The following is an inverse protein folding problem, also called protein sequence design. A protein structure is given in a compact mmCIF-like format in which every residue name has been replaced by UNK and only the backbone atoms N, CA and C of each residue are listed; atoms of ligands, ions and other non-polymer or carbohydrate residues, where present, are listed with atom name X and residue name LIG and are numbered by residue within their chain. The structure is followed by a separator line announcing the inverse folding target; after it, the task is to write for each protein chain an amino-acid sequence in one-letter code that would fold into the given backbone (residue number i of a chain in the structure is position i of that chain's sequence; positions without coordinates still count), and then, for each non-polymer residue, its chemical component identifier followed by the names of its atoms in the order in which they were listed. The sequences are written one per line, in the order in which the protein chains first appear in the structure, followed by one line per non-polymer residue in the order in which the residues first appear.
data_IF_041112336232
#
_entry.id   IF_041112336232
#
_cell.length_a   1.000
_cell.length_b   1.000
_cell.length_c   1.000
_cell.angle_alpha   90.00
_cell.angle_beta   90.00
_cell.angle_gamma   90.00
#
_symmetry.space_group_name_H-M   'P 1'
#
loop_
_entity.id
_entity.type
_entity.pdbx_description
1 polymer ?
#
# COMPACT_ATOMS: atom_id res chain seq x y z
N UNK A 1 1.35 21.56 15.46
CA UNK A 1 2.37 22.16 14.35
C UNK A 1 3.14 20.87 13.77
N UNK A 2 3.58 20.21 14.82
CA UNK A 2 4.52 18.88 14.31
C UNK A 2 3.44 17.79 13.48
N UNK A 3 2.55 17.59 13.78
CA UNK A 3 1.51 16.37 13.61
C UNK A 3 0.80 17.23 12.16
N UNK A 4 0.90 18.19 12.43
CA UNK A 4 0.28 18.69 10.42
C UNK A 4 1.33 18.66 9.66
N UNK A 5 2.94 18.97 10.30
CA UNK A 5 3.91 19.13 9.37
C UNK A 5 4.04 17.35 8.75
N UNK A 6 3.73 16.40 9.41
CA UNK A 6 3.92 15.15 9.01
C UNK A 6 2.81 14.25 8.40
N UNK A 7 1.14 14.80 9.07
CA UNK A 7 0.35 14.50 8.00
C UNK A 7 -0.13 15.41 6.48
N UNK A 8 0.39 16.41 6.49
CA UNK A 8 0.44 17.07 5.47
C UNK A 8 1.42 15.92 4.25
N UNK A 9 2.83 15.65 4.75
CA UNK A 9 3.20 15.46 3.71
C UNK A 9 3.44 13.69 3.28
N UNK A 10 2.92 13.07 4.22
CA UNK A 10 2.28 11.80 4.46
C UNK A 10 0.74 11.84 3.49
N UNK A 11 -0.08 12.57 3.47
CA UNK A 11 -1.26 13.34 2.60
C UNK A 11 -1.00 13.27 0.99
N UNK A 12 0.08 13.94 0.68
CA UNK A 12 1.16 14.40 -0.69
C UNK A 12 1.96 13.20 -1.10
N UNK A 13 2.57 12.63 -0.05
CA UNK A 13 3.07 10.85 -0.57
C UNK A 13 2.33 10.10 -1.22
N UNK A 14 1.26 9.97 -0.34
CA UNK A 14 -0.19 8.72 -0.46
C UNK A 14 -1.06 8.77 -1.56
N UNK A 15 -1.34 10.11 -1.51
CA UNK A 15 -1.73 10.41 -2.77
C UNK A 15 -1.00 10.30 -4.21
N UNK A 16 0.36 10.58 -4.65
CA UNK A 16 1.06 10.52 -5.25
C UNK A 16 1.44 9.05 -5.48
N UNK A 17 1.14 8.08 -4.24
CA UNK A 17 1.43 6.61 -4.74
C UNK A 17 0.05 5.93 -5.21
N UNK A 18 -1.10 6.45 -4.72
CA UNK A 18 -2.56 5.69 -5.33
C UNK A 18 -2.43 6.35 -6.78
N UNK A 19 -2.56 7.87 -6.99
CA UNK A 19 -3.02 7.95 -8.49
C UNK A 19 -1.75 7.67 -9.55
N UNK A 20 -0.31 7.29 -8.98
CA UNK A 20 0.58 6.55 -10.05
C UNK A 20 0.60 5.64 -10.16
N UNK A 21 0.01 4.82 -9.27
CA UNK A 21 -0.31 3.15 -9.03
C UNK A 21 -1.62 2.84 -10.11
N UNK A 22 -2.65 3.64 -10.17
CA UNK A 22 -3.42 3.52 -10.86
C UNK A 22 -3.51 3.62 -12.38
N UNK A 23 -2.02 4.89 -12.90
CA UNK A 23 -1.97 5.30 -13.94
C UNK A 23 -0.64 4.52 -14.52
N UNK A 24 -0.05 3.63 -14.00
CA UNK A 24 1.12 2.98 -14.69
C UNK A 24 0.76 1.49 -14.97
N UNK A 25 0.87 1.32 -16.23
CA UNK A 25 1.03 0.09 -17.02
C UNK A 25 1.35 -1.03 -16.12
N UNK A 26 2.50 -0.88 -15.89
CA UNK A 26 3.70 -1.61 -15.04
C UNK A 26 3.23 -2.21 -13.77
N UNK A 27 1.99 -1.61 -13.03
CA UNK A 27 1.45 -1.67 -11.88
C UNK A 27 0.20 -2.36 -12.01
N UNK A 28 -0.38 -2.40 -12.86
CA UNK A 28 -2.06 -3.15 -13.52
C UNK A 28 -1.92 -4.68 -13.02
N UNK A 29 -1.18 -5.13 -11.76
CA UNK A 29 -1.62 -6.18 -11.35
C UNK A 29 -2.01 -6.18 -10.08
N UNK A 30 -2.28 -7.75 -9.24
CA UNK A 30 -2.80 -7.90 -8.07
C UNK A 30 -2.30 -7.23 -6.87
N UNK A 31 -0.63 -7.17 -7.41
CA UNK A 31 -0.03 -6.23 -5.93
C UNK A 31 -0.25 -4.51 -6.35
N UNK A 32 -0.33 -4.39 -7.44
CA UNK A 32 -0.26 -2.84 -7.80
C UNK A 32 -2.16 -2.43 -7.55
N UNK A 33 -3.13 -2.98 -7.32
CA UNK A 33 -4.72 -3.25 -7.07
C UNK A 33 -4.44 -2.70 -5.53
N UNK A 34 -4.00 -3.93 -4.90
CA UNK A 34 -3.71 -3.99 -3.80
C UNK A 34 -3.19 -2.70 -2.78
N UNK A 35 -1.74 -2.28 -3.37
CA UNK A 35 -0.58 -1.06 -3.33
C UNK A 35 -1.49 0.41 -3.31
N UNK A 36 -2.63 0.16 -4.28
CA UNK A 36 -3.40 1.27 -4.41
C UNK A 36 -4.59 1.44 -3.97
N UNK A 37 -5.24 0.30 -3.14
CA UNK A 37 -6.20 0.53 -2.52
C UNK A 37 -5.69 0.83 -0.59
N UNK A 38 -4.44 0.60 -0.47
CA UNK A 38 -3.39 0.76 0.71
C UNK A 38 -3.53 2.64 1.04
N UNK A 39 -2.79 2.63 -0.03
CA UNK A 39 -2.43 4.41 -0.70
C UNK A 39 -3.31 5.43 -0.40
N UNK A 40 -4.70 4.62 -0.95
CA UNK A 40 -5.75 5.67 -0.80
C UNK A 40 -6.49 5.93 0.30
N UNK A 41 -6.63 4.67 1.05
CA UNK A 41 -6.84 4.68 3.08
C UNK A 41 -5.68 5.30 3.44
N UNK A 42 -4.73 5.13 3.38
CA UNK A 42 -3.98 5.65 3.89
C UNK A 42 -3.41 7.79 3.75
N UNK A 43 -3.52 7.94 2.14
CA UNK A 43 -3.82 8.81 2.06
C UNK A 43 -4.90 10.07 2.61
N UNK A 44 -6.41 8.98 3.18
CA UNK A 44 -7.59 9.62 3.67
C UNK A 44 -7.12 9.79 5.04
N UNK A 45 -6.71 8.90 5.52
CA UNK A 45 -6.13 8.60 7.00
C UNK A 45 -5.10 10.44 7.17
N UNK A 46 -4.37 10.35 6.46
CA UNK A 46 -3.34 11.81 6.53
C UNK A 46 -3.83 13.08 5.92
N UNK A 47 -4.81 12.66 4.88
CA UNK A 47 -5.65 13.95 4.74
C UNK A 47 -6.87 14.83 6.14
N UNK A 48 -6.88 13.49 6.80
CA UNK A 48 -8.28 14.17 7.48
C UNK A 48 -7.11 14.70 8.98
N UNK A 49 -6.13 14.14 8.81
CA UNK A 49 -5.46 14.89 10.16
C UNK A 49 -4.58 16.15 9.67
N UNK A 50 -4.44 16.36 8.38
CA UNK A 50 -3.93 17.56 7.84
C UNK A 50 -4.90 18.56 8.16
N UNK A 51 -5.96 18.20 7.48
CA UNK A 51 -6.62 19.53 7.30
C UNK A 51 -8.16 19.77 7.73
N UNK A 52 -8.28 17.92 8.70
CA UNK A 52 -9.40 18.29 9.43
C UNK A 52 -9.31 18.50 11.44
N UNK A 53 -8.15 17.63 11.40
CA UNK A 53 -7.78 17.85 13.34
C UNK A 53 -6.90 18.89 13.17
N UNK A 54 -5.74 18.92 12.74
CA UNK A 54 -5.10 19.85 12.61
C UNK A 54 -4.96 21.47 13.02
N UNK A 55 -6.23 21.76 11.76
CA UNK A 55 -7.02 23.34 11.78
C UNK A 55 -8.07 23.09 13.43
N UNK A 56 -8.75 22.00 12.99
CA UNK A 56 -9.76 22.15 14.27
C UNK A 56 -8.81 22.48 15.94
N UNK A 57 -8.14 21.79 16.43
CA UNK A 57 -7.07 21.76 17.26
C UNK A 57 -6.56 23.27 17.34
N UNK A 58 -5.80 23.57 16.60
CA UNK A 58 -5.04 24.72 16.03
C UNK A 58 -6.03 26.38 16.38
N UNK A 59 -6.96 26.08 15.64
CA UNK A 59 -7.76 27.44 15.63
C UNK A 59 -8.70 27.08 16.82
N UNK A 60 -9.12 25.77 17.56
CA UNK A 60 -9.95 25.88 18.55
C UNK A 60 -11.66 25.92 17.50
N UNK A 61 -11.76 25.28 16.39
CA UNK A 61 -13.34 25.21 15.76
C UNK A 61 -14.10 24.65 15.95
N UNK A 62 -15.39 25.36 16.76
CA UNK A 62 -16.12 24.24 17.51
C UNK A 62 -17.16 23.53 16.11
N UNK A 63 -17.39 24.16 15.44
CA UNK A 63 -18.04 23.19 13.97
C UNK A 63 -17.24 21.91 13.63
N UNK A 64 -16.12 22.09 13.67
CA UNK A 64 -15.09 20.80 13.28
C UNK A 64 -15.61 20.04 14.47
N UNK A 65 -15.07 20.64 15.67
CA UNK A 65 -15.38 18.99 17.02
C UNK A 65 -16.53 18.75 16.61
N UNK A 66 -18.01 19.46 16.51
CA UNK A 66 -19.10 18.87 16.84
C UNK A 66 -19.46 18.12 15.36
N UNK A 67 -18.75 18.06 14.47
CA UNK A 67 -18.62 16.98 13.20
C UNK A 67 -17.57 16.57 13.69
N UNK A 68 -16.73 15.95 14.11
CA UNK A 68 -15.35 15.36 14.51
C UNK A 68 -15.89 13.52 14.62
N UNK A 69 -16.59 13.52 15.00
CA UNK A 69 -17.27 12.19 15.18
C UNK A 69 -17.18 11.01 13.47
N UNK A 70 -17.84 11.84 12.67
CA UNK A 70 -17.90 11.60 11.20
C UNK A 70 -16.78 11.36 10.72
N UNK A 71 -15.87 12.50 10.93
CA UNK A 71 -14.41 12.12 10.26
C UNK A 71 -13.39 10.99 11.16
N UNK A 72 -13.93 11.04 12.11
CA UNK A 72 -13.46 9.50 13.11
C UNK A 72 -13.73 8.54 12.25
N UNK A 73 -15.23 8.18 12.07
CA UNK A 73 -16.04 6.88 11.47
C UNK A 73 -15.26 6.75 10.12
N UNK A 74 -14.98 7.57 9.06
CA UNK A 74 -14.40 7.52 8.08
C UNK A 74 -12.76 7.14 8.06
N UNK A 75 -12.23 8.00 9.08
CA UNK A 75 -10.43 7.35 9.52
C UNK A 75 -10.46 6.12 9.74
N UNK A 76 -11.81 5.43 10.90
CA UNK A 76 -11.74 4.18 10.93
C UNK A 76 -11.89 3.10 9.94
N UNK A 77 -12.91 3.53 8.97
CA UNK A 77 -12.92 2.41 7.67
C UNK A 77 -11.60 2.27 7.23
N UNK A 78 -11.12 3.67 6.83
CA UNK A 78 -9.86 3.71 5.89
C UNK A 78 -8.79 2.93 6.85
N UNK A 79 -7.97 3.08 8.06
CA UNK A 79 -7.53 2.34 8.64
C UNK A 79 -7.76 0.42 8.82
N UNK A 80 -9.16 0.12 8.70
CA UNK A 80 -9.32 -0.75 8.67
C UNK A 80 -9.16 -1.81 7.20
N UNK A 81 -9.64 -0.93 6.42
CA UNK A 81 -8.75 -1.41 4.66
C UNK A 81 -7.26 -1.35 4.67
N UNK A 82 -6.79 -0.63 4.98
CA UNK A 82 -5.13 -0.41 4.88
C UNK A 82 -4.91 -1.65 6.01
N UNK A 83 -5.07 -1.92 7.27
CA UNK A 83 -4.79 -3.47 7.75
C UNK A 83 -5.10 -4.50 6.54
N UNK A 84 -6.27 -4.78 6.09
CA UNK A 84 -6.62 -6.00 5.44
C UNK A 84 -5.53 -5.77 3.83
N UNK A 85 -5.61 -4.90 3.53
CA UNK A 85 -4.57 -4.28 2.46
C UNK A 85 -3.40 -4.82 2.73
N UNK A 86 -2.51 -4.34 3.95
CA UNK A 86 -0.95 -4.66 4.05
C UNK A 86 -1.01 -6.46 4.29
N UNK A 87 -2.46 -7.16 5.05
CA UNK A 87 -2.33 -8.72 5.16
C UNK A 87 -2.47 -9.20 3.88
N UNK A 88 -3.53 -8.32 2.31
CA UNK A 88 -3.13 -9.37 1.23
C UNK A 88 -1.97 -9.48 0.51
N UNK A 89 -1.06 -7.72 0.66
CA UNK A 89 -0.07 -7.78 0.06
C UNK A 89 1.49 -8.30 0.44
N UNK A 90 1.03 -8.68 2.12
CA UNK A 90 1.84 -9.65 2.52
C UNK A 90 1.74 -11.28 2.08
N UNK A 91 0.33 -12.19 2.15
CA UNK A 91 -0.17 -12.74 1.38
C UNK A 91 0.46 -13.01 -0.11
N UNK A 92 0.00 -11.99 -0.51
CA UNK A 92 0.66 -12.11 -2.39
C UNK A 92 1.97 -11.72 -2.69
N UNK A 93 3.13 -11.48 -1.35
CA UNK A 93 3.98 -11.39 -1.79
C UNK A 93 4.69 -13.44 -1.63
N UNK A 94 4.08 -13.79 -0.63
CA UNK A 94 4.51 -15.27 -0.13
C UNK A 94 4.04 -15.70 -1.05
N UNK A 95 2.80 -16.31 -1.54
CA UNK A 95 2.48 -16.84 -3.00
C UNK A 95 3.47 -16.27 -4.21
N UNK A 96 3.68 -15.50 -4.35
CA UNK A 96 4.77 -15.11 -5.45
C UNK A 96 6.23 -15.59 -5.15
N UNK A 97 6.78 -15.78 -3.95
CA UNK A 97 7.68 -16.28 -3.98
C UNK A 97 7.72 -17.79 -3.62
N UNK A 98 6.63 -18.38 -2.61
CA UNK A 98 6.60 -20.11 -2.29
C UNK A 98 5.71 -20.76 -3.36
N UNK A 99 5.09 -19.89 -4.23
CA UNK A 99 4.33 -20.99 -5.24
C UNK A 99 4.31 -20.53 -6.63
N UNK A 100 5.51 -19.94 -7.17
CA UNK A 100 5.36 -19.05 -8.69
C UNK A 100 4.52 -19.88 -9.85
N UNK A 101 4.38 -21.13 -9.47
CA UNK A 101 3.39 -21.61 -10.64
C UNK A 101 1.89 -21.58 -10.46
N UNK A 102 1.58 -21.21 -9.49
CA UNK A 102 -0.18 -21.18 -8.72
C UNK A 102 -0.13 -20.09 -8.85
N UNK A 103 0.87 -19.08 -8.11
CA UNK A 103 0.39 -17.45 -8.30
C UNK A 103 -0.19 -17.06 -9.46
N UNK A 104 0.65 -17.73 -11.20
CA UNK A 104 0.51 -17.44 -12.08
C UNK A 104 -1.02 -18.02 -12.76
N UNK A 105 -1.89 -18.50 -11.87
CA UNK A 105 -3.42 -18.89 -12.15
C UNK A 105 -4.05 -18.41 -10.98
N UNK A 106 -3.78 -18.36 -9.65
CA UNK A 106 -4.95 -17.07 -8.85
C UNK A 106 -5.06 -15.76 -9.31
N UNK A 107 -3.79 -15.18 -8.98
CA UNK A 107 -3.57 -13.62 -9.49
C UNK A 107 -3.36 -13.23 -10.88
N UNK A 108 -3.29 -13.82 -11.85
CA UNK A 108 -3.27 -13.38 -13.04
C UNK A 108 -4.56 -12.83 -13.73
N UNK A 109 -5.21 -11.29 -13.80
CA UNK A 109 -6.48 -11.28 -14.37
C UNK A 109 -6.58 -10.68 -16.15
N UNK A 110 -5.53 -11.67 -16.50
CA UNK A 110 -5.99 -11.53 -17.94
C UNK A 110 -5.51 -13.01 -18.61
N UNK A 111 -5.82 -14.20 -17.62
CA UNK A 111 -5.75 -15.46 -17.77
C UNK A 111 -7.36 -16.42 -17.26
N UNK A 112 -8.34 -16.25 -18.12
CA UNK A 112 -9.56 -16.65 -18.17
C UNK A 112 -9.08 -17.93 -17.92
N UNK A 113 -9.92 -19.27 -17.01
CA UNK A 113 -9.94 -20.27 -17.02
C UNK A 113 -10.25 -21.09 -18.64
N UNK A 114 -10.56 -20.46 -19.48
CA UNK A 114 -10.60 -20.94 -20.73
C UNK A 114 -9.59 -21.50 -21.42
N UNK A 115 -8.12 -21.45 -20.94
CA UNK A 115 -7.47 -23.14 -21.02
C UNK A 115 -8.12 -24.09 -20.17
N UNK A 116 -8.62 -24.32 -19.58
CA UNK A 116 -9.27 -25.52 -18.78
C UNK A 116 -10.67 -26.27 -19.63
N UNK A 117 -10.92 -25.55 -20.18
CA UNK A 117 -12.41 -25.79 -20.61
C UNK A 117 -11.84 -26.11 -21.80
N UNK A 118 -12.46 -27.71 -22.44
CA UNK A 118 -12.26 -28.59 -23.73
C UNK A 118 -12.89 -27.83 -24.77
N UNK A 119 -13.09 -26.78 -25.18
CA UNK A 119 -13.43 -26.37 -26.07
C UNK A 119 -12.45 -27.22 -27.97
N UNK A 120 -13.22 -28.33 -28.52
CA UNK A 120 -12.79 -28.90 -29.05
C UNK A 120 -11.99 -28.34 -30.11
N UNK A 121 -10.96 -28.74 -31.09
CA UNK A 121 -10.19 -28.14 -31.82
C UNK A 121 -8.88 -28.14 -32.03
N UNK A 122 -7.94 -28.26 -31.37
CA UNK A 122 -6.24 -28.42 -31.42
C UNK A 122 -5.82 -29.39 -30.46
N UNK A 123 -5.11 -30.12 -31.08
CA UNK A 123 -4.33 -31.31 -30.02
C UNK A 123 -4.01 -30.63 -28.90
N UNK A 124 -4.79 -31.24 -27.91
CA UNK A 124 -4.44 -31.39 -26.50
C UNK A 124 -3.05 -31.33 -26.19
N UNK A 125 -2.24 -32.36 -26.50
CA UNK A 125 -0.63 -32.34 -26.20
C UNK A 125 0.14 -31.26 -26.32
N UNK A 126 -0.29 -30.69 -27.60
CA UNK A 126 1.00 -29.71 -27.51
C UNK A 126 0.59 -27.98 -26.99
N UNK A 127 -0.70 -28.30 -26.33
CA UNK A 127 -1.08 -27.19 -25.60
C UNK A 127 -0.59 -27.60 -24.26
N UNK A 128 -0.94 -28.49 -23.51
CA UNK A 128 -0.51 -29.17 -22.37
C UNK A 128 1.37 -28.45 -21.93
N UNK A 129 1.95 -29.26 -23.32
CA UNK A 129 3.14 -28.75 -23.65
C UNK A 129 4.13 -27.31 -23.96
N UNK A 130 3.17 -26.59 -23.85
CA UNK A 130 3.17 -24.79 -23.89
C UNK A 130 2.91 -24.50 -22.78
N UNK A 131 1.78 -25.34 -21.60
CA UNK A 131 1.53 -24.49 -20.14
C UNK A 131 2.64 -25.40 -19.17
N UNK A 132 3.02 -26.89 -19.88
CA UNK A 132 3.92 -27.41 -19.24
C UNK A 132 5.67 -26.92 -19.56
N UNK A 133 6.19 -25.84 -20.15
CA UNK A 133 7.34 -25.48 -20.72
C UNK A 133 7.77 -24.79 -19.75
N UNK A 134 9.17 -25.43 -19.16
CA UNK A 134 9.88 -24.91 -18.32
C UNK A 134 9.82 -23.40 -18.04
N UNK A 135 9.08 -22.60 -16.80
CA UNK A 135 9.26 -21.10 -17.04
C UNK A 135 10.41 -20.65 -17.08
N UNK A 136 9.63 -19.54 -17.79
CA UNK A 136 11.30 -18.52 -17.94
C UNK A 136 11.67 -18.06 -17.29
N UNK A 137 13.18 -18.17 -16.63
CA UNK A 137 13.76 -17.77 -15.58
C UNK A 137 13.90 -16.08 -16.05
N UNK A 138 13.13 -15.55 -14.60
CA UNK A 138 13.42 -14.54 -14.96
C UNK A 138 14.77 -13.57 -14.94
N UNK A 139 14.60 -12.90 -15.36
CA UNK A 139 16.11 -11.79 -15.42
C UNK A 139 16.70 -11.56 -14.42
N UNK A 140 18.22 -11.16 -14.26
CA UNK A 140 18.43 -10.73 -12.98
C UNK A 140 17.78 -9.08 -12.71
N UNK A 141 16.97 -8.33 -13.75
CA UNK A 141 16.49 -7.22 -13.19
C UNK A 141 15.26 -7.67 -12.68
N UNK A 142 14.64 -8.54 -13.06
CA UNK A 142 13.47 -8.65 -12.52
C UNK A 142 13.34 -9.25 -11.06
N UNK A 143 14.33 -10.19 -10.68
CA UNK A 143 14.73 -10.71 -9.96
C UNK A 143 15.22 -9.69 -8.94
N UNK A 144 15.71 -8.79 -8.95
CA UNK A 144 16.54 -7.54 -8.24
C UNK A 144 14.72 -6.76 -7.52
N UNK A 145 14.21 -6.34 -8.94
CA UNK A 145 12.58 -6.06 -8.71
C UNK A 145 11.66 -6.65 -7.52
N UNK A 146 11.68 -8.11 -7.55
CA UNK A 146 10.92 -8.66 -6.79
C UNK A 146 11.55 -8.94 -5.55
N UNK A 147 12.65 -8.55 -5.29
CA UNK A 147 13.12 -8.65 -3.86
C UNK A 147 13.44 -7.51 -3.17
N UNK A 148 12.96 -6.03 -4.22
CA UNK A 148 12.89 -4.72 -4.14
C UNK A 148 11.53 -4.76 -2.91
N UNK A 149 10.86 -5.54 -4.10
CA UNK A 149 8.95 -5.06 -3.24
C UNK A 149 8.91 -5.80 -2.62
N UNK A 150 9.73 -7.56 -2.65
CA UNK A 150 9.30 -7.96 -0.83
C UNK A 150 10.23 -7.38 0.37
N UNK A 151 11.24 -6.68 0.29
CA UNK A 151 11.89 -5.79 1.16
C UNK A 151 10.82 -4.79 1.59
N UNK A 152 10.11 -3.66 0.57
CA UNK A 152 9.26 -3.24 0.66
C UNK A 152 8.01 -3.47 1.56
N UNK A 153 7.22 -4.91 1.27
CA UNK A 153 6.30 -5.07 1.73
C UNK A 153 6.89 -5.75 3.42
N UNK A 154 7.85 -6.50 3.18
CA UNK A 154 8.31 -6.76 4.85
C UNK A 154 9.12 -5.28 5.61
N UNK A 155 9.28 -4.17 5.44
CA UNK A 155 9.18 -2.97 6.32
C UNK A 155 8.53 -2.14 6.04
N UNK A 156 7.29 -2.39 4.98
CA UNK A 156 6.08 -1.68 5.85
C UNK A 156 5.26 -2.82 6.69
N UNK A 157 5.75 -4.27 6.52
CA UNK A 157 5.04 -4.40 7.89
C UNK A 157 5.83 -4.70 9.14
N UNK A 158 6.87 -4.31 9.41
CA UNK A 158 7.59 -3.63 10.24
C UNK A 158 7.15 -2.54 11.13
N UNK A 159 7.22 -1.41 10.61
CA UNK A 159 6.71 -0.37 10.27
C UNK A 159 5.36 0.31 11.20
N UNK A 160 4.33 -1.07 10.25
CA UNK A 160 2.69 -1.02 11.03
C UNK A 160 2.91 -1.68 12.11
N UNK A 161 3.63 -2.72 12.23
CA UNK A 161 3.89 -3.51 13.78
C UNK A 161 4.36 -2.45 14.80
N UNK A 162 5.72 -1.33 14.60
CA UNK A 162 5.48 -0.68 15.64
C UNK A 162 4.69 -0.08 16.07
N UNK A 163 3.80 0.46 15.06
CA UNK A 163 2.45 0.92 15.54
C UNK A 163 1.58 0.49 16.39
N UNK A 164 1.23 -0.73 16.00
CA UNK A 164 0.08 -1.23 16.59
C UNK A 164 0.70 -1.50 17.71
N UNK A 165 2.18 -1.89 17.94
CA UNK A 165 2.48 -1.75 19.75
C UNK A 165 2.80 -0.61 20.24
N UNK A 166 2.96 0.81 19.74
CA UNK A 166 3.25 1.77 20.29
C UNK A 166 1.66 2.46 20.85
N UNK A 167 1.06 2.13 19.89
CA UNK A 167 -0.91 2.90 20.04
C UNK A 167 -1.43 1.62 21.20
N UNK A 168 -1.39 0.10 21.05
CA UNK A 168 -2.11 -0.41 21.78
C UNK A 168 -1.84 -0.71 23.08
N UNK A 169 0.16 -1.18 23.48
CA UNK A 169 0.71 -1.45 24.39
C UNK A 169 1.51 -0.77 25.26
N UNK A 170 2.19 0.03 24.24
CA UNK A 170 3.14 1.10 25.05
C UNK A 170 2.59 2.15 25.74
N UNK A 171 1.44 3.16 25.21
CA UNK A 171 0.99 4.69 25.07
C UNK A 171 -0.09 3.85 26.67
N UNK A 172 -0.25 2.64 26.95
CA UNK A 172 -0.81 2.45 28.34
C UNK A 172 -0.04 2.52 29.40
N UNK A 173 1.30 2.36 29.60
CA UNK A 173 2.32 2.11 30.26
C UNK A 173 2.57 3.50 31.01
N UNK A 174 1.68 4.79 30.27
CA UNK A 174 2.25 5.69 30.78
C UNK A 174 0.82 7.44 31.18
N UNK A 175 1.10 7.50 32.26
CA UNK A 175 0.00 8.75 32.89
C UNK A 175 0.36 9.96 32.04
N UNK A 176 1.36 10.41 32.00
CA UNK A 176 1.54 11.88 31.33
C UNK A 176 1.37 12.11 30.11
N UNK A 177 0.18 12.93 29.88
CA UNK A 177 -0.46 13.46 28.43
C UNK A 177 0.32 13.52 27.53
N UNK A 178 1.01 14.24 27.42
CA UNK A 178 2.28 14.66 26.59
C UNK A 178 2.99 13.14 25.77
N UNK A 179 2.94 12.43 26.81
CA UNK A 179 3.97 11.01 26.57
C UNK A 179 2.59 10.17 25.53
N UNK A 180 1.30 10.00 26.02
CA UNK A 180 0.29 9.03 25.58
C UNK A 180 0.04 10.05 24.24
N UNK A 181 0.04 11.26 24.07
CA UNK A 181 -0.40 11.94 23.04
C UNK A 181 0.60 11.77 21.68
N UNK A 182 2.11 11.89 22.19
CA UNK A 182 3.08 11.51 21.01
C UNK A 182 3.18 9.90 20.78
N UNK A 183 2.67 9.13 21.37
CA UNK A 183 2.90 7.46 21.15
C UNK A 183 1.47 7.15 20.23
N UNK A 184 0.22 7.65 20.84
CA UNK A 184 -0.77 7.50 19.78
C UNK A 184 -0.80 8.68 18.94
N UNK A 185 -0.79 9.75 18.30
CA UNK A 185 -1.36 10.59 17.52
C UNK A 185 0.47 10.75 16.89
N UNK A 186 1.51 11.33 17.57
CA UNK A 186 2.61 11.53 16.64
C UNK A 186 3.29 10.64 15.76
N UNK A 187 2.99 9.44 16.64
CA UNK A 187 3.83 8.02 16.03
C UNK A 187 3.02 7.68 14.56
N UNK A 188 1.62 7.59 15.18
CA UNK A 188 0.68 6.63 13.98
C UNK A 188 0.88 8.22 12.78
N UNK A 189 1.07 9.42 12.97
CA UNK A 189 0.55 10.13 11.59
C UNK A 189 2.24 9.77 10.93
N UNK A 190 3.42 9.74 11.71
CA UNK A 190 4.81 9.60 11.17
C UNK A 190 4.65 8.25 10.73
N UNK A 191 4.27 7.01 11.22
CA UNK A 191 4.34 5.61 10.65
C UNK A 191 3.30 6.13 8.86
N UNK A 192 2.35 6.32 9.10
CA UNK A 192 1.36 6.52 7.66
C UNK A 192 1.80 7.35 6.80
N UNK A 193 2.98 8.33 7.36
CA UNK A 193 3.96 8.46 6.58
C UNK A 193 5.34 7.90 5.76
N UNK A 194 5.62 7.50 6.80
CA UNK A 194 6.90 6.59 6.58
C UNK A 194 6.06 5.23 5.47
N UNK A 195 5.01 5.01 5.47
CA UNK A 195 4.67 3.64 4.73
C UNK A 195 4.89 4.29 2.88
N UNK A 196 4.41 5.41 3.22
CA UNK A 196 4.47 6.20 1.82
C UNK A 196 5.77 6.00 1.23
N UNK A 197 6.62 6.83 1.52
CA UNK A 197 8.04 7.13 1.54
C UNK A 197 9.34 5.20 1.36
N UNK A 198 8.50 4.68 1.87
CA UNK A 198 9.10 3.35 1.87
C UNK A 198 8.80 2.49 0.15
N UNK A 199 7.34 3.10 -0.21
CA UNK A 199 6.33 2.40 -1.08
C UNK A 199 7.79 3.23 -2.28
N UNK A 200 7.62 4.87 -2.27
CA UNK A 200 8.42 5.63 -3.57
C UNK A 200 10.00 4.95 -3.58
N UNK A 201 10.76 4.52 -1.98
CA UNK A 201 11.95 4.68 -2.37
C UNK A 201 12.26 3.37 -2.92
N UNK A 202 11.57 2.20 -2.56
CA UNK A 202 11.87 0.76 -2.74
C UNK A 202 11.33 -0.09 -4.19
N UNK A 203 10.06 0.70 -4.46
CA UNK A 203 9.94 0.74 -6.29
C UNK A 203 10.26 1.95 -7.07
N UNK A 204 11.38 1.48 -8.19
CA UNK A 204 11.65 2.35 -9.45
C UNK A 204 10.72 2.64 -10.33
N UNK A 205 10.02 2.11 -10.02
CA UNK A 205 8.77 3.03 -11.31
C UNK A 205 8.77 4.08 -10.49
N UNK A 206 8.47 4.35 -9.23
CA UNK A 206 8.30 5.58 -8.51
C UNK A 206 9.15 6.61 -9.35
N UNK A 207 10.41 6.13 -8.47
CA UNK A 207 11.98 6.29 -8.64
C UNK A 207 11.55 7.10 -9.84
N UNK A 208 11.81 6.50 -11.11
CA UNK A 208 11.94 6.73 -12.42
C UNK A 208 11.31 8.26 -12.96
N UNK A 209 9.80 7.76 -12.24
CA UNK A 209 9.02 9.10 -12.53
C UNK A 209 9.08 10.27 -11.31
N UNK A 210 9.67 10.23 -10.39
CA UNK A 210 10.21 11.75 -9.62
C UNK A 210 11.52 12.21 -10.79
N UNK A 211 12.24 11.54 -11.23
CA UNK A 211 13.29 11.81 -11.87
C UNK A 211 12.71 12.21 -13.46
N UNK A 212 11.92 11.85 -13.87
CA UNK A 212 11.20 12.16 -15.70
C UNK A 212 9.79 12.44 -15.46
N UNK A 213 9.06 13.33 -14.79
CA UNK A 213 7.62 13.81 -14.60
C UNK A 213 6.71 13.24 -16.47
N UNK A 214 7.45 13.80 -16.86
CA UNK A 214 6.74 13.50 -18.21
C UNK A 214 6.27 12.68 -19.45
N UNK A 215 6.71 11.12 -18.69
CA UNK A 215 6.42 9.86 -19.05
C UNK A 215 5.12 9.56 -18.82
N UNK A 216 4.44 10.21 -17.50
CA UNK A 216 3.52 10.00 -16.78
C UNK A 216 2.02 10.25 -18.05
N UNK A 217 2.61 11.57 -18.57
CA UNK A 217 1.24 12.05 -19.86
C UNK A 217 1.90 12.21 -20.76
N UNK A 218 3.16 10.67 -21.95
CA UNK A 218 2.59 10.23 -22.80
C UNK A 218 1.90 9.15 -22.95
N UNK A 219 1.07 9.53 -23.28
CA UNK A 219 -0.43 8.23 -23.89
C UNK A 219 0.33 7.28 -25.24
#
# INVERSE_FOLDING_TARGET
MRVFQISFVGSLANWLVATTTLRLPSMRNSFGRLLSSQASGEAVLCSVFAFIYSPMVFFDIDAMKRNSWQFGIIQLMCYDICIFSHLFIALNRMCAICLPLHYELYFNPNKPYAYLLPNGGQNTSSRLLRVYKAPRLPSRREKHTQVSVLLQAVLQGIVFAVELYTYFHLAWQYEHRWAVFVLTTVAWNLVHCVDALIIIGFNAEFRRLLKSPKRMFSK
#
